data_IF_405325797156
#
_entry.id   IF_405325797156
#
_cell.length_a   1.000
_cell.length_b   1.000
_cell.length_c   1.000
_cell.angle_alpha   90.00
_cell.angle_beta   90.00
_cell.angle_gamma   90.00
#
_symmetry.space_group_name_H-M   'P 1'
#
loop_
_entity.id
_entity.type
_entity.pdbx_description
1 polymer ?
#
# COMPACT_ATOMS: atom_id res chain seq x y z
N UNK A 1 22.72 22.24 -11.01
CA UNK A 1 22.54 21.39 -9.95
C UNK A 1 21.92 22.72 -9.61
N UNK A 2 20.70 22.52 -8.53
CA UNK A 2 20.23 23.40 -7.52
C UNK A 2 20.28 22.89 -6.09
N UNK A 3 21.24 23.73 -5.19
CA UNK A 3 21.38 23.21 -4.33
C UNK A 3 20.37 24.00 -2.74
N UNK A 4 19.50 23.48 -2.04
CA UNK A 4 19.07 24.12 -1.18
C UNK A 4 19.31 23.07 0.60
N UNK A 5 19.60 24.42 0.65
CA UNK A 5 20.23 23.83 2.34
C UNK A 5 18.76 24.17 3.76
N UNK A 6 18.37 23.20 4.59
CA UNK A 6 17.37 23.77 5.11
C UNK A 6 18.03 23.38 6.49
N UNK A 7 18.11 24.38 7.03
CA UNK A 7 18.56 24.66 8.69
C UNK A 7 17.78 25.13 10.02
N UNK A 8 18.15 24.97 11.17
CA UNK A 8 17.60 24.84 12.41
C UNK A 8 16.31 24.22 12.96
N UNK A 9 16.95 23.34 12.33
CA UNK A 9 15.86 21.51 12.06
C UNK A 9 15.74 20.83 13.27
N UNK A 10 14.38 20.33 13.46
CA UNK A 10 15.09 19.15 14.83
C UNK A 10 14.71 18.04 13.71
N UNK A 11 15.97 17.38 13.41
CA UNK A 11 15.57 16.29 12.69
C UNK A 11 15.18 14.68 13.06
N UNK A 12 13.99 14.00 13.24
CA UNK A 12 13.88 12.78 13.30
C UNK A 12 13.90 11.74 12.44
N UNK A 13 15.32 10.75 12.20
CA UNK A 13 15.23 9.88 11.37
C UNK A 13 15.93 8.68 11.83
N UNK A 14 15.43 7.34 11.28
CA UNK A 14 16.00 6.07 11.84
C UNK A 14 15.98 6.09 13.75
N UNK A 15 15.04 6.20 14.02
CA UNK A 15 15.06 6.12 15.49
C UNK A 15 15.67 7.53 16.46
N UNK A 16 16.37 8.23 15.44
CA UNK A 16 16.78 9.35 16.10
C UNK A 16 16.62 10.77 16.23
N UNK A 17 16.75 11.64 17.20
CA UNK A 17 16.16 12.76 17.47
C UNK A 17 17.42 14.01 17.58
N UNK A 18 17.69 14.80 16.67
CA UNK A 18 18.99 16.01 17.10
C UNK A 18 18.42 17.16 16.13
N UNK A 19 19.50 18.51 16.61
CA UNK A 19 19.49 19.30 15.85
C UNK A 19 20.06 19.31 14.87
N UNK A 20 19.61 20.03 13.66
CA UNK A 20 20.67 19.72 12.20
C UNK A 20 20.40 20.51 11.35
N UNK A 21 20.65 20.25 10.28
CA UNK A 21 20.64 20.89 8.51
C UNK A 21 20.47 19.50 8.04
N UNK A 22 19.87 19.97 6.59
CA UNK A 22 19.92 18.85 5.16
C UNK A 22 20.47 19.59 4.27
N UNK A 23 20.95 19.16 3.61
CA UNK A 23 21.54 19.82 1.68
C UNK A 23 20.76 19.05 0.79
N UNK A 24 19.75 19.44 -0.37
CA UNK A 24 19.02 18.99 -1.32
C UNK A 24 19.79 19.68 -2.45
N UNK A 25 20.75 18.54 -3.24
CA UNK A 25 20.66 19.14 -4.66
C UNK A 25 19.76 18.31 -5.62
N UNK A 26 19.04 19.18 -6.46
CA UNK A 26 17.87 18.98 -7.22
C UNK A 26 17.42 18.18 -6.36
N UNK A 27 17.13 16.77 -6.88
CA UNK A 27 16.00 15.71 -6.10
C UNK A 27 16.91 14.93 -4.82
N UNK A 28 18.03 15.12 -4.70
CA UNK A 28 18.64 14.16 -3.54
C UNK A 28 19.55 14.74 -2.66
N UNK A 29 18.61 14.34 -1.44
CA UNK A 29 19.63 14.22 -0.23
C UNK A 29 21.54 13.99 -0.39
N UNK A 30 22.25 15.32 -0.32
CA UNK A 30 23.44 14.78 -0.16
C UNK A 30 24.52 15.06 1.29
N UNK A 31 23.80 16.13 2.22
CA UNK A 31 24.15 16.23 3.11
C UNK A 31 22.99 15.50 4.30
N UNK A 32 23.55 15.70 5.87
CA UNK A 32 22.90 15.64 6.83
C UNK A 32 23.55 15.86 7.63
N UNK A 33 23.41 17.15 8.15
CA UNK A 33 24.60 17.96 9.32
C UNK A 33 23.82 17.91 10.64
N UNK A 34 24.38 17.47 11.80
CA UNK A 34 24.39 17.58 13.45
C UNK A 34 24.93 18.89 13.27
N UNK A 35 23.74 19.50 14.62
CA UNK A 35 24.41 20.98 15.25
C UNK A 35 24.34 22.08 14.36
N UNK A 36 25.05 22.95 14.63
CA UNK A 36 25.18 24.32 13.88
C UNK A 36 26.16 24.11 12.61
N UNK A 37 26.69 22.97 11.94
CA UNK A 37 27.24 22.81 10.90
C UNK A 37 26.77 23.98 9.73
N UNK A 38 27.45 24.61 9.13
CA UNK A 38 27.24 24.72 8.00
C UNK A 38 27.64 23.58 6.35
N UNK A 39 26.87 23.86 5.49
CA UNK A 39 27.58 22.99 4.12
C UNK A 39 28.67 23.57 4.09
N UNK A 40 29.39 22.54 3.73
CA UNK A 40 30.56 22.51 2.64
C UNK A 40 30.98 22.87 1.14
N UNK A 41 29.60 23.41 0.79
CA UNK A 41 29.37 23.93 -0.59
C UNK A 41 28.46 25.07 -0.30
N UNK A 42 28.59 26.04 -0.58
CA UNK A 42 27.42 27.27 -1.33
C UNK A 42 26.23 26.55 -1.71
N UNK A 43 24.82 26.94 -1.15
CA UNK A 43 23.99 26.79 -1.37
C UNK A 43 23.01 28.12 -2.11
N UNK A 44 22.21 27.38 -3.48
CA UNK A 44 21.42 28.16 -3.93
C UNK A 44 20.19 29.38 -3.12
N UNK A 45 19.47 28.11 -2.17
CA UNK A 45 18.44 28.42 -1.53
C UNK A 45 18.57 28.17 -0.13
N UNK A 46 18.49 29.08 0.91
CA UNK A 46 18.30 28.87 2.23
C UNK A 46 16.73 28.58 2.88
N UNK A 47 16.53 27.69 3.86
CA UNK A 47 15.04 28.00 4.58
C UNK A 47 15.82 27.74 5.84
N UNK A 48 15.29 28.39 6.87
CA UNK A 48 15.11 28.58 8.12
C UNK A 48 14.26 27.42 8.53
N UNK A 49 14.16 26.58 9.40
CA UNK A 49 13.05 25.45 9.81
C UNK A 49 13.16 25.82 11.32
N UNK A 50 13.42 26.87 12.31
CA UNK A 50 13.38 26.86 13.49
C UNK A 50 12.10 26.65 14.05
N UNK A 51 12.19 25.42 14.83
CA UNK A 51 10.62 25.18 15.80
C UNK A 51 9.81 23.94 14.73
N UNK A 52 10.57 23.50 13.72
CA UNK A 52 9.92 22.66 12.98
C UNK A 52 10.45 21.39 13.51
N UNK A 53 9.99 20.03 12.61
CA UNK A 53 10.63 18.78 12.85
C UNK A 53 10.26 18.69 11.55
N UNK A 54 11.85 17.93 11.30
CA UNK A 54 12.10 17.56 9.93
C UNK A 54 12.31 16.08 9.79
N UNK A 55 11.44 15.64 8.67
CA UNK A 55 11.34 14.02 8.71
C UNK A 55 11.61 13.93 6.94
N UNK A 56 11.77 12.33 6.88
CA UNK A 56 11.89 11.62 5.47
C UNK A 56 10.11 12.17 4.89
N UNK A 57 10.33 12.54 3.63
CA UNK A 57 8.71 12.20 2.69
C UNK A 57 8.50 10.85 3.35
N UNK A 58 6.91 11.01 3.25
CA UNK A 58 6.44 9.82 3.90
C UNK A 58 6.12 8.76 2.39
N UNK A 59 6.17 7.81 2.91
CA UNK A 59 6.33 6.59 1.60
C UNK A 59 4.60 6.18 1.72
N UNK A 60 3.20 6.15 1.25
CA UNK A 60 2.42 5.53 1.33
C UNK A 60 2.20 4.70 0.38
N UNK A 61 2.28 2.90 1.00
CA UNK A 61 2.34 2.27 0.70
C UNK A 61 1.01 1.37 -0.24
N UNK A 62 -0.30 1.99 0.24
CA UNK A 62 -1.58 1.33 -0.02
C UNK A 62 -2.63 2.53 -0.25
N UNK A 63 -2.95 3.31 -1.32
CA UNK A 63 -3.44 4.03 -2.29
C UNK A 63 -4.69 3.48 -2.77
N UNK A 64 -5.49 4.02 -2.92
CA UNK A 64 -6.65 3.93 -4.18
C UNK A 64 -6.96 5.57 -5.05
N UNK A 65 -6.63 5.31 -6.02
CA UNK A 65 -6.42 6.82 -6.43
C UNK A 65 -7.49 6.65 -7.86
N UNK A 66 -7.48 5.56 -7.87
CA UNK A 66 -8.94 4.95 -8.75
C UNK A 66 -9.13 5.31 -10.55
N UNK A 67 -7.73 5.74 -10.62
CA UNK A 67 -7.43 6.20 -12.26
C UNK A 67 -6.56 5.06 -12.70
N UNK A 68 -6.87 4.93 -13.76
CA UNK A 68 -8.01 5.35 -14.87
C UNK A 68 -9.09 4.96 -14.87
N UNK A 69 -9.99 5.30 -14.99
CA UNK A 69 -11.14 4.72 -15.71
C UNK A 69 -12.93 5.02 -14.33
N UNK A 70 -12.05 5.53 -12.79
CA UNK A 70 -12.79 5.70 -12.07
C UNK A 70 -12.84 6.95 -11.73
N UNK A 71 -12.35 7.88 -12.42
CA UNK A 71 -11.58 9.52 -12.15
C UNK A 71 -12.89 10.26 -11.21
N UNK A 72 -14.53 10.13 -11.77
CA UNK A 72 -15.46 10.42 -10.64
C UNK A 72 -15.48 10.26 -9.35
N UNK A 73 -14.45 9.41 -8.69
CA UNK A 73 -13.88 9.51 -7.66
C UNK A 73 -12.82 9.49 -7.27
N UNK A 74 -11.49 9.84 -7.51
CA UNK A 74 -10.45 10.48 -7.48
C UNK A 74 -9.72 10.09 -9.03
N UNK A 75 -8.72 10.98 -9.11
CA UNK A 75 -7.45 11.00 -9.81
C UNK A 75 -6.22 11.40 -9.73
N UNK A 76 -5.54 10.99 -10.74
CA UNK A 76 -3.78 11.03 -10.18
C UNK A 76 -3.29 12.29 -9.79
N UNK A 77 -3.86 13.25 -10.74
CA UNK A 77 -3.71 14.60 -10.65
C UNK A 77 -3.55 15.31 -9.22
N UNK A 78 -5.13 15.20 -9.08
CA UNK A 78 -5.43 15.91 -8.15
C UNK A 78 -5.15 14.78 -6.68
N UNK A 79 -4.84 13.62 -6.85
CA UNK A 79 -4.51 12.47 -5.40
C UNK A 79 -2.77 12.82 -5.43
N UNK A 80 -2.24 13.69 -5.51
CA UNK A 80 -0.81 13.53 -6.14
C UNK A 80 -0.66 14.87 -5.32
N UNK A 81 -1.62 16.02 -5.81
CA UNK A 81 -1.40 17.19 -5.33
C UNK A 81 -1.62 17.10 -3.40
N UNK A 82 -2.46 16.29 -3.54
CA UNK A 82 -3.00 16.12 -1.92
C UNK A 82 -2.09 15.71 -1.16
N UNK A 83 -1.33 14.64 -2.11
CA UNK A 83 -0.57 13.76 -1.28
C UNK A 83 0.61 14.94 -1.25
N UNK A 84 1.23 15.43 -2.09
CA UNK A 84 2.01 16.32 -1.60
C UNK A 84 1.82 16.99 -0.50
N UNK A 85 0.80 17.76 -0.73
CA UNK A 85 0.27 19.26 0.26
C UNK A 85 0.40 18.43 1.78
N UNK A 86 0.39 16.76 2.39
CA UNK A 86 0.02 16.35 3.58
C UNK A 86 1.47 15.14 3.65
N UNK A 87 2.88 15.82 2.33
CA UNK A 87 4.04 15.55 3.44
C UNK A 87 3.91 13.99 2.57
N UNK A 88 3.11 13.75 1.70
CA UNK A 88 3.40 12.37 1.28
C UNK A 88 4.45 12.62 0.10
N UNK A 89 5.86 11.92 -0.15
CA UNK A 89 6.23 11.97 -1.23
C UNK A 89 6.52 10.51 -2.32
N UNK A 90 5.55 9.67 -1.75
CA UNK A 90 5.86 8.55 -2.57
C UNK A 90 4.57 7.44 -2.69
N UNK A 91 4.00 7.07 -3.22
CA UNK A 91 2.64 5.67 -3.39
C UNK A 91 3.09 4.82 -3.98
N UNK A 92 2.03 4.15 -3.35
CA UNK A 92 1.74 2.93 -4.49
C UNK A 92 0.49 2.68 -4.62
N UNK A 93 0.21 2.53 -5.62
CA UNK A 93 -1.59 2.39 -5.98
C UNK A 93 -2.05 1.10 -6.51
N UNK A 94 -3.03 0.87 -6.06
CA UNK A 94 -3.67 -0.61 -5.86
C UNK A 94 -4.13 -0.70 -7.07
N UNK A 95 -4.37 -2.05 -7.52
CA UNK A 95 -4.98 -2.23 -8.93
C UNK A 95 -6.15 -2.28 -9.67
N UNK A 96 -7.56 -1.98 -8.35
CA UNK A 96 -8.87 -1.98 -8.70
C UNK A 96 -9.18 -0.85 -9.24
N UNK A 97 -8.57 -0.60 -10.21
CA UNK A 97 -9.26 0.74 -11.52
C UNK A 97 -9.98 0.09 -12.46
N UNK A 98 -9.96 1.03 -13.93
CA UNK A 98 -11.26 0.31 -14.83
C UNK A 98 -10.11 0.85 -15.73
N UNK A 99 -9.63 0.19 -16.88
CA UNK A 99 -9.44 -1.60 -16.61
C UNK A 99 -8.36 -1.45 -15.56
N UNK A 100 -8.75 -2.89 -14.79
CA UNK A 100 -7.71 -3.30 -13.83
C UNK A 100 -6.29 -4.07 -14.18
N UNK A 101 -5.47 -3.41 -13.32
CA UNK A 101 -4.18 -3.27 -13.93
C UNK A 101 -3.67 -4.73 -13.80
N UNK A 102 -4.06 -5.98 -14.56
CA UNK A 102 -4.35 -7.51 -14.34
C UNK A 102 -3.46 -8.05 -15.46
N UNK A 103 -2.90 -7.19 -16.32
CA UNK A 103 -2.09 -7.52 -17.83
C UNK A 103 -0.87 -6.21 -17.85
N UNK A 104 -0.09 -6.70 -18.20
CA UNK A 104 1.32 -5.99 -18.64
C UNK A 104 1.12 -4.54 -19.32
N UNK A 105 0.10 -4.85 -20.35
CA UNK A 105 -0.16 -4.11 -21.44
C UNK A 105 -1.00 -2.76 -20.20
N UNK A 106 -1.95 -3.25 -19.06
CA UNK A 106 -2.70 -2.39 -18.40
C UNK A 106 -1.63 -1.66 -17.44
N UNK A 107 -0.43 -2.14 -16.97
CA UNK A 107 0.60 -1.86 -15.99
C UNK A 107 1.07 -0.41 -16.80
N UNK A 108 1.59 -0.99 -17.97
CA UNK A 108 2.57 -0.05 -18.83
C UNK A 108 1.74 1.36 -19.10
N UNK A 109 0.27 1.03 -19.59
CA UNK A 109 -0.65 2.14 -20.14
C UNK A 109 -0.74 3.22 -18.88
N UNK A 110 -0.65 2.57 -17.47
CA UNK A 110 -1.02 3.10 -15.62
C UNK A 110 0.61 4.00 -15.43
N UNK A 111 1.31 2.97 -16.05
CA UNK A 111 2.35 4.19 -16.20
C UNK A 111 2.57 5.53 -16.91
N UNK A 112 2.64 5.01 -18.05
CA UNK A 112 2.70 6.34 -18.76
C UNK A 112 1.92 7.46 -18.56
N UNK A 113 0.63 6.76 -18.11
CA UNK A 113 -0.87 8.02 -17.53
C UNK A 113 0.09 8.43 -16.32
N UNK A 114 0.70 8.06 -15.51
CA UNK A 114 1.29 8.75 -14.13
C UNK A 114 2.57 9.54 -14.45
N UNK A 115 3.14 9.38 -15.51
CA UNK A 115 3.97 10.22 -15.97
C UNK A 115 3.91 11.69 -16.17
N UNK A 116 2.63 11.72 -16.44
CA UNK A 116 1.98 12.98 -17.06
C UNK A 116 1.12 13.63 -16.32
N UNK A 117 0.91 12.93 -14.70
CA UNK A 117 -0.34 13.87 -14.02
C UNK A 117 0.64 13.56 -12.37
N UNK A 118 1.32 12.61 -11.96
CA UNK A 118 1.68 12.34 -10.71
C UNK A 118 3.05 13.73 -10.44
N UNK A 119 3.32 14.11 -9.43
CA UNK A 119 3.86 15.20 -8.99
C UNK A 119 4.68 14.84 -7.68
N UNK A 120 4.21 13.45 -7.51
CA UNK A 120 5.33 12.92 -6.57
C UNK A 120 5.71 11.12 -7.13
N UNK A 121 6.69 10.77 -6.41
CA UNK A 121 6.84 9.20 -7.00
C UNK A 121 6.02 8.39 -6.79
N UNK A 122 6.15 7.41 -7.54
CA UNK A 122 4.86 6.29 -7.80
C UNK A 122 5.32 4.96 -8.07
N UNK A 123 4.80 4.23 -7.49
CA UNK A 123 4.93 3.01 -7.87
C UNK A 123 3.37 1.74 -8.15
N UNK A 124 2.67 1.07 -8.51
CA UNK A 124 1.55 0.25 -9.13
C UNK A 124 2.10 -1.56 -8.54
N UNK A 125 0.34 -1.80 -8.13
CA UNK A 125 0.50 -3.00 -7.54
C UNK A 125 -0.08 -3.91 -8.76
N UNK A 126 0.65 -4.96 -9.49
CA UNK A 126 -0.02 -5.99 -10.19
C UNK A 126 -0.47 -6.53 -9.62
N UNK A 127 -2.44 -6.50 -10.29
CA UNK A 127 -3.42 -7.29 -9.52
C UNK A 127 -3.23 -8.88 -9.80
N UNK A 128 -2.92 -10.10 -8.91
CA UNK A 128 -3.27 -11.47 -9.24
C UNK A 128 -4.71 -11.36 -9.55
N UNK A 129 -4.92 -12.74 -10.06
CA UNK A 129 -6.35 -13.36 -10.84
C UNK A 129 -6.21 -14.94 -10.44
N UNK A 130 -6.85 -15.41 -10.87
CA UNK A 130 -6.71 -17.14 -10.72
C UNK A 130 -6.38 -17.64 -12.05
N UNK A 131 -6.10 -16.72 -13.05
CA UNK A 131 -6.04 -16.57 -14.58
C UNK A 131 -4.70 -15.90 -14.92
N UNK A 132 -3.67 -15.29 -14.32
CA UNK A 132 -2.87 -14.76 -14.95
C UNK A 132 -1.57 -14.82 -14.31
N UNK A 133 -1.18 -15.94 -13.15
CA UNK A 133 -0.19 -15.82 -12.64
C UNK A 133 1.21 -16.03 -13.44
N UNK A 134 0.93 -16.39 -14.99
CA UNK A 134 2.26 -16.68 -15.41
C UNK A 134 2.55 -14.89 -16.11
N UNK A 135 1.87 -14.26 -16.00
CA UNK A 135 2.50 -12.67 -16.18
C UNK A 135 3.37 -12.22 -14.95
N UNK A 136 3.54 -13.02 -13.79
CA UNK A 136 4.35 -12.43 -12.54
C UNK A 136 5.60 -12.55 -12.47
N UNK A 137 5.97 -13.63 -13.18
CA UNK A 137 7.91 -13.58 -13.74
C UNK A 137 8.15 -12.57 -14.91
N UNK A 138 7.19 -12.12 -15.57
CA UNK A 138 7.29 -11.10 -16.76
C UNK A 138 7.30 -9.78 -15.90
N UNK A 139 7.35 -9.32 -15.03
CA UNK A 139 7.08 -7.97 -14.31
C UNK A 139 8.51 -7.37 -14.18
N UNK A 140 8.73 -6.42 -14.82
CA UNK A 140 9.86 -5.34 -13.64
C UNK A 140 10.02 -5.39 -12.58
N UNK A 141 10.80 -5.81 -11.47
CA UNK A 141 10.71 -6.31 -10.22
C UNK A 141 11.50 -4.68 -9.47
N UNK A 142 12.07 -4.24 -10.55
CA UNK A 142 12.63 -2.69 -10.23
C UNK A 142 11.67 -1.80 -10.16
N UNK A 143 10.64 -1.66 -11.02
CA UNK A 143 9.68 -0.61 -11.44
C UNK A 143 8.42 -0.65 -10.60
N UNK A 144 7.93 -2.16 -10.59
CA UNK A 144 6.48 -2.42 -9.72
C UNK A 144 6.85 -2.77 -8.37
N UNK A 145 5.89 -2.49 -7.62
CA UNK A 145 6.18 -2.33 -6.02
C UNK A 145 6.05 -3.75 -5.52
N UNK A 146 4.90 -4.57 -6.22
CA UNK A 146 4.58 -6.06 -5.47
C UNK A 146 3.04 -6.37 -6.70
N UNK A 147 3.16 -7.57 -6.21
CA UNK A 147 1.73 -7.90 -6.63
C UNK A 147 0.46 -7.92 -5.50
N UNK A 148 -0.61 -7.37 -6.26
CA UNK A 148 -1.73 -7.28 -5.06
C UNK A 148 -2.53 -8.22 -5.05
N UNK A 149 -3.09 -9.07 -3.87
CA UNK A 149 -3.29 -10.41 -3.88
C UNK A 149 -4.95 -10.18 -3.21
N UNK A 150 -6.06 -10.38 -3.53
CA UNK A 150 -7.32 -10.05 -2.93
C UNK A 150 -7.84 -11.91 -2.46
N UNK A 151 -7.75 -12.14 -1.33
CA UNK A 151 -7.68 -13.39 -0.76
C UNK A 151 -9.53 -13.32 -0.57
N UNK A 152 -10.21 -12.31 -0.65
CA UNK A 152 -11.42 -12.16 -0.02
C UNK A 152 -11.74 -11.08 -0.49
N UNK A 153 -13.04 -10.15 -0.74
CA UNK A 153 -14.11 -9.22 -0.95
C UNK A 153 -13.35 -7.97 -2.22
N UNK A 154 -13.44 -8.49 -3.22
CA UNK A 154 -12.92 -8.32 -4.45
C UNK A 154 -13.94 -7.61 -5.37
N UNK A 155 -13.20 -6.61 -6.13
CA UNK A 155 -14.31 -5.58 -7.25
C UNK A 155 -13.80 -7.07 -8.89
N UNK A 156 -14.89 -7.04 -9.27
CA UNK A 156 -14.21 -7.99 -10.87
C UNK A 156 -13.99 -9.22 -10.59
N UNK A 157 -13.20 -9.92 -10.87
CA UNK A 157 -11.99 -10.49 -11.45
C UNK A 157 -10.86 -11.17 -10.57
N UNK A 158 -10.83 -9.74 -9.50
CA UNK A 158 -9.45 -10.41 -8.69
C UNK A 158 -9.69 -10.75 -7.83
N UNK A 159 -10.88 -11.80 -7.42
CA UNK A 159 -10.87 -12.45 -6.51
C UNK A 159 -9.84 -13.90 -6.57
N UNK A 160 -9.05 -14.68 -5.33
CA UNK A 160 -7.83 -15.11 -5.68
C UNK A 160 -9.04 -16.48 -4.47
N UNK A 161 -9.56 -17.32 -5.28
CA UNK A 161 -9.80 -18.34 -4.27
C UNK A 161 -9.40 -19.76 -4.02
N UNK A 162 -8.87 -19.91 -5.71
CA UNK A 162 -8.70 -21.50 -6.07
C UNK A 162 -6.66 -21.34 -5.40
N UNK A 163 -7.32 -22.73 -4.33
CA UNK A 163 -5.75 -23.01 -3.67
C UNK A 163 -4.55 -23.33 -4.63
N UNK A 164 -4.95 -23.67 -5.64
CA UNK A 164 -3.88 -23.64 -6.79
C UNK A 164 -3.40 -22.23 -7.07
N UNK A 165 -3.90 -21.83 -7.58
CA UNK A 165 -3.84 -20.57 -8.03
C UNK A 165 -3.19 -19.33 -6.58
N UNK A 166 -3.71 -19.61 -5.70
CA UNK A 166 -2.57 -18.91 -4.47
C UNK A 166 -1.32 -19.69 -4.15
N UNK A 167 -1.13 -20.76 -4.00
CA UNK A 167 0.34 -21.80 -3.95
C UNK A 167 1.19 -21.35 -5.68
N UNK A 168 0.54 -20.97 -6.53
CA UNK A 168 1.39 -20.68 -7.66
C UNK A 168 1.94 -19.38 -7.63
N UNK A 169 0.79 -18.28 -7.08
CA UNK A 169 1.54 -16.93 -7.09
C UNK A 169 2.10 -17.07 -6.05
N UNK A 170 2.63 -17.19 -4.65
CA UNK A 170 3.28 -17.59 -3.56
C UNK A 170 4.59 -17.95 -3.96
N UNK A 171 4.59 -18.76 -4.87
CA UNK A 171 5.92 -19.62 -5.54
C UNK A 171 6.64 -19.12 -6.62
N UNK A 172 5.85 -18.43 -7.08
CA UNK A 172 5.83 -17.55 -8.29
C UNK A 172 6.42 -16.00 -8.74
N UNK A 173 5.70 -15.21 -7.48
CA UNK A 173 6.03 -13.91 -7.88
C UNK A 173 7.14 -13.27 -7.55
N UNK A 174 7.91 -13.71 -6.76
CA UNK A 174 9.82 -13.70 -6.68
C UNK A 174 10.04 -11.99 -6.28
N UNK A 175 8.50 -11.52 -5.89
CA UNK A 175 8.50 -10.24 -5.27
C UNK A 175 7.15 -9.68 -4.44
N UNK A 176 7.32 -8.62 -3.81
CA UNK A 176 6.28 -8.54 -2.28
C UNK A 176 4.84 -8.94 -3.09
N UNK A 177 4.34 -9.98 -2.35
CA UNK A 177 2.70 -10.49 -2.03
C UNK A 177 1.88 -8.71 -0.80
N UNK A 178 1.22 -7.98 -1.64
CA UNK A 178 0.16 -7.49 -0.52
C UNK A 178 -1.11 -8.07 -0.40
N UNK A 179 -1.98 -8.76 0.38
CA UNK A 179 -2.45 -9.64 0.41
C UNK A 179 -3.77 -8.76 1.21
N UNK A 180 -4.95 -8.30 0.85
CA UNK A 180 -5.76 -8.21 1.59
C UNK A 180 -6.84 -9.32 1.99
N UNK A 181 -6.92 -9.95 2.99
CA UNK A 181 -7.40 -11.01 3.86
C UNK A 181 -8.22 -11.20 4.36
N UNK A 182 -9.72 -11.43 3.81
CA UNK A 182 -11.17 -12.04 4.30
C UNK A 182 -11.36 -13.32 4.03
N UNK A 183 -11.87 -14.08 4.38
CA UNK A 183 -12.40 -15.61 4.11
C UNK A 183 -14.01 -15.31 3.97
N UNK A 184 -14.27 -15.44 2.47
CA UNK A 184 -15.15 -15.25 1.90
C UNK A 184 -16.16 -15.90 2.12
N UNK A 185 -16.56 -17.34 2.56
CA UNK A 185 -17.65 -18.55 2.61
C UNK A 185 -17.78 -18.06 3.79
N UNK A 186 -16.96 -17.70 5.20
CA UNK A 186 -17.37 -17.25 6.37
C UNK A 186 -17.85 -15.43 6.28
N UNK A 187 -17.75 -14.50 5.01
CA UNK A 187 -18.50 -13.47 5.29
C UNK A 187 -20.14 -13.50 5.06
N UNK A 188 -20.33 -14.81 3.55
CA UNK A 188 -21.06 -15.16 3.22
C UNK A 188 -21.87 -15.72 4.41
N UNK A 189 -21.52 -16.48 4.96
CA UNK A 189 -22.64 -17.55 5.80
C UNK A 189 -22.54 -16.33 6.86
N UNK A 190 -22.04 -15.40 7.38
CA UNK A 190 -22.67 -14.47 8.24
C UNK A 190 -23.41 -13.70 7.28
N UNK A 191 -23.31 -13.04 6.48
CA UNK A 191 -24.15 -12.19 5.39
C UNK A 191 -26.10 -13.19 5.85
N UNK A 192 -25.46 -14.20 5.72
CA UNK A 192 -27.08 -14.96 5.37
C UNK A 192 -27.89 -15.22 6.84
N UNK A 193 -26.92 -15.22 8.01
CA UNK A 193 -27.40 -15.55 9.01
C UNK A 193 -28.06 -13.87 9.52
N UNK A 194 -27.62 -12.99 9.34
CA UNK A 194 -28.14 -11.47 9.57
C UNK A 194 -29.16 -11.28 8.79
N UNK A 195 -29.03 -11.76 7.50
CA UNK A 195 -30.31 -11.37 6.79
C UNK A 195 -31.46 -12.76 7.36
N UNK A 196 -31.35 -13.38 7.34
CA UNK A 196 -32.55 -14.19 8.25
C UNK A 196 -32.76 -14.30 9.01
N UNK A 197 -32.19 -13.02 10.26
CA UNK A 197 -32.58 -13.07 11.60
C UNK A 197 -33.29 -11.49 11.28
N UNK A 198 -32.82 -10.86 10.63
CA UNK A 198 -32.94 -9.22 10.62
C UNK A 198 -34.07 -8.42 9.38
N UNK A 199 -34.05 -9.10 8.45
CA UNK A 199 -34.51 -8.92 6.56
C UNK A 199 -33.55 -8.84 5.92
N UNK A 200 -33.87 -8.92 4.69
CA UNK A 200 -32.90 -8.76 3.41
C UNK A 200 -32.70 -7.07 3.31
N UNK A 201 -33.62 -6.33 3.61
CA UNK A 201 -33.88 -5.12 3.23
C UNK A 201 -33.20 -3.98 4.41
N UNK A 202 -32.13 -3.02 4.43
CA UNK A 202 -31.91 -2.38 5.17
C UNK A 202 -30.96 -3.21 6.83
N UNK A 203 -29.86 -4.18 6.24
CA UNK A 203 -29.36 -4.77 6.89
C UNK A 203 -28.11 -3.13 7.57
N UNK A 204 -28.41 -3.10 9.12
CA UNK A 204 -28.08 -2.16 10.04
C UNK A 204 -26.34 -2.09 10.10
N UNK A 205 -26.16 -0.75 9.66
CA UNK A 205 -24.36 -0.90 9.23
C UNK A 205 -23.60 -1.44 10.72
N UNK A 206 -24.47 -1.45 12.08
CA UNK A 206 -23.51 -2.53 13.08
C UNK A 206 -23.42 -3.54 13.49
N UNK A 207 -24.08 -4.43 12.12
CA UNK A 207 -23.58 -5.65 11.65
C UNK A 207 -22.41 -6.07 10.73
N UNK A 208 -21.86 -4.82 10.08
CA UNK A 208 -20.97 -4.57 9.22
C UNK A 208 -19.58 -5.67 10.14
N UNK A 209 -19.34 -5.40 11.41
CA UNK A 209 -17.99 -6.17 11.88
C UNK A 209 -18.09 -7.80 12.29
N UNK A 210 -19.75 -7.76 12.72
CA UNK A 210 -20.09 -9.43 12.64
C UNK A 210 -19.97 -9.66 11.59
N UNK A 211 -20.56 -9.69 9.92
CA UNK A 211 -20.57 -9.99 8.93
C UNK A 211 -19.04 -9.87 8.18
N UNK A 212 -18.33 -9.04 8.50
CA UNK A 212 -16.78 -8.92 8.52
C UNK A 212 -15.72 -9.61 9.68
N UNK A 213 -16.39 -10.52 9.86
CA UNK A 213 -15.72 -10.95 11.44
C UNK A 213 -14.06 -11.36 11.90
N UNK A 214 -13.98 -11.23 13.19
CA UNK A 214 -12.29 -11.71 13.60
C UNK A 214 -11.81 -12.88 12.84
N UNK A 215 -13.06 -14.02 12.95
CA UNK A 215 -12.56 -15.44 12.38
C UNK A 215 -12.23 -15.86 10.79
N UNK A 216 -13.14 -13.99 9.93
CA UNK A 216 -12.74 -14.14 8.27
C UNK A 216 -11.86 -13.77 8.30
N UNK A 217 -11.22 -12.74 8.85
CA UNK A 217 -9.88 -11.92 8.77
C UNK A 217 -8.46 -13.03 9.27
N UNK A 218 -8.73 -13.75 10.44
CA UNK A 218 -7.64 -14.76 11.25
C UNK A 218 -7.49 -16.23 10.18
N UNK A 219 -8.50 -16.61 9.37
CA UNK A 219 -8.52 -17.43 8.65
C UNK A 219 -7.84 -17.29 7.50
N UNK A 220 -8.15 -16.38 6.46
CA UNK A 220 -7.63 -15.71 5.77
C UNK A 220 -6.20 -15.48 5.69
N UNK A 221 -5.57 -14.05 6.55
CA UNK A 221 -4.56 -14.36 7.36
C UNK A 221 -3.50 -15.70 7.45
N UNK A 222 -3.89 -16.13 8.24
CA UNK A 222 -3.43 -17.38 8.79
C UNK A 222 -2.65 -18.33 7.19
N UNK A 223 -4.09 -18.64 6.14
CA UNK A 223 -4.11 -19.01 5.45
C UNK A 223 -2.71 -18.37 4.33
N UNK A 224 -2.53 -17.20 4.29
CA UNK A 224 -1.58 -16.43 3.42
C UNK A 224 -0.21 -16.53 4.39
N UNK A 225 -0.27 -16.27 5.43
CA UNK A 225 1.28 -16.50 6.25
C UNK A 225 1.69 -18.20 5.66
N UNK A 226 0.43 -19.52 6.21
CA UNK A 226 1.20 -20.42 6.06
C UNK A 226 1.71 -20.76 4.16
N UNK A 227 1.01 -20.30 3.65
CA UNK A 227 1.97 -20.25 2.04
C UNK A 227 2.58 -19.35 1.78
N UNK A 228 3.09 -18.21 2.36
CA UNK A 228 4.20 -17.61 2.40
C UNK A 228 5.73 -17.93 3.15
N UNK A 229 5.27 -18.99 4.46
CA UNK A 229 6.24 -19.75 4.99
C UNK A 229 6.61 -20.93 4.68
N UNK A 230 5.92 -21.43 3.38
CA UNK A 230 5.91 -22.94 2.77
C UNK A 230 6.35 -22.63 1.52
N UNK A 231 6.70 -21.29 0.77
CA UNK A 231 7.35 -20.95 -0.10
C UNK A 231 8.77 -19.92 -0.12
N UNK A 232 8.63 -19.30 1.28
CA UNK A 232 9.49 -18.79 0.94
C UNK A 232 8.56 -16.80 0.26
N UNK A 233 7.95 -16.82 0.02
CA UNK A 233 7.39 -15.23 -0.44
C UNK A 233 7.38 -14.24 0.62
N UNK A 234 7.42 -13.03 0.22
CA UNK A 234 7.22 -11.81 1.05
C UNK A 234 5.76 -11.65 0.60
N UNK A 235 5.63 -11.62 2.65
CA UNK A 235 4.10 -11.06 2.13
C UNK A 235 3.85 -10.14 3.43
N UNK A 236 3.24 -9.30 2.82
CA UNK A 236 2.61 -7.37 3.29
C UNK A 236 0.76 -7.74 3.63
N UNK A 237 0.57 -8.51 4.77
CA UNK A 237 -1.06 -8.33 4.90
C UNK A 237 -1.56 -7.09 5.27
N UNK A 238 -2.65 -6.51 4.48
CA UNK A 238 -2.72 -5.42 4.29
C UNK A 238 -3.57 -5.05 5.44
N UNK A 239 -4.12 -3.44 6.14
CA UNK A 239 -5.28 -3.17 6.80
C UNK A 239 -5.38 -4.15 8.04
N UNK A 240 -4.40 -4.98 8.58
CA UNK A 240 -4.37 -5.50 10.29
C UNK A 240 -5.68 -5.47 11.09
N UNK A 241 -6.74 -5.31 11.50
CA UNK A 241 -8.00 -5.03 12.16
C UNK A 241 -8.13 -6.09 13.49
N UNK A 242 -7.48 -6.40 13.60
CA UNK A 242 -8.06 -7.82 14.80
C UNK A 242 -6.43 -7.66 15.43
N UNK A 243 -6.88 -7.98 16.65
CA UNK A 243 -6.05 -8.37 17.71
C UNK A 243 -5.13 -9.64 17.59
N UNK A 244 -5.79 -10.35 17.21
CA UNK A 244 -5.75 -12.25 16.96
C UNK A 244 -4.83 -12.16 16.15
N UNK A 245 -4.95 -11.13 14.49
CA UNK A 245 -4.04 -11.54 13.47
C UNK A 245 -2.40 -10.67 13.93
N UNK A 246 -2.23 -10.41 15.10
CA UNK A 246 -1.08 -9.83 15.37
C UNK A 246 -0.61 -11.11 15.90
N UNK A 247 -0.72 -12.37 16.56
CA UNK A 247 -0.32 -13.38 16.76
C UNK A 247 0.19 -13.57 16.04
N UNK A 248 0.10 -13.42 14.00
CA UNK A 248 0.95 -13.87 12.92
C UNK A 248 2.14 -13.77 12.52
N UNK A 249 2.74 -12.50 13.32
CA UNK A 249 3.60 -12.03 13.34
C UNK A 249 4.85 -12.12 14.59
N UNK A 250 6.05 -12.47 13.48
CA UNK A 250 7.35 -12.85 14.38
C UNK A 250 8.38 -12.72 14.19
N UNK A 251 9.39 -11.84 15.07
CA UNK A 251 10.72 -11.31 14.88
C UNK A 251 11.23 -11.84 13.71
N UNK A 252 10.96 -12.36 12.48
CA UNK A 252 11.60 -12.93 12.14
C UNK A 252 11.80 -12.40 10.20
N UNK A 253 12.70 -12.36 9.74
CA UNK A 253 13.02 -11.87 7.99
C UNK A 253 12.03 -12.00 6.91
N UNK A 254 10.61 -12.79 7.55
CA UNK A 254 9.63 -13.04 6.89
C UNK A 254 9.09 -12.31 7.13
N UNK A 255 9.36 -10.93 6.10
CA UNK A 255 8.76 -9.47 6.08
C UNK A 255 6.82 -9.04 5.97
N UNK A 256 6.68 -9.83 6.78
CA UNK A 256 5.13 -9.54 7.29
C UNK A 256 4.95 -7.50 8.20
N UNK A 257 4.89 -6.90 7.14
CA UNK A 257 4.61 -5.62 7.62
C UNK A 257 3.37 -5.45 8.06
N UNK A 258 3.20 -4.85 9.05
CA UNK A 258 1.75 -4.13 9.94
C UNK A 258 1.57 -3.20 9.30
N UNK A 259 0.24 -2.88 8.34
CA UNK A 259 0.05 -1.93 7.78
C UNK A 259 -1.49 -1.19 8.79
N UNK A 260 -0.96 -0.29 9.07
CA UNK A 260 -2.47 0.49 9.69
C UNK A 260 -3.92 0.57 9.28
N UNK A 261 -4.65 0.67 9.90
CA UNK A 261 -6.25 0.37 9.12
C UNK A 261 -6.30 1.31 8.17
N UNK A 262 -7.09 0.76 7.07
CA UNK A 262 -7.93 1.24 6.33
C UNK A 262 -8.60 2.93 6.18
N UNK A 263 -8.30 3.98 5.32
CA UNK A 263 -8.70 5.02 5.79
C UNK A 263 -10.46 5.09 6.08
N UNK A 264 -10.98 5.94 6.59
CA UNK A 264 -12.23 5.42 6.54
C UNK A 264 -13.39 6.05 4.95
N UNK A 265 -12.01 6.56 4.06
CA UNK A 265 -12.89 6.44 3.00
C UNK A 265 -12.96 4.82 2.07
N UNK A 266 -11.80 3.96 2.96
CA UNK A 266 -11.89 2.63 1.93
C UNK A 266 -12.48 1.91 2.79
N UNK A 267 -13.58 1.93 3.86
CA UNK A 267 -14.47 1.39 4.15
C UNK A 267 -15.39 1.45 3.88
N UNK A 268 -15.85 2.88 2.91
CA UNK A 268 -17.12 3.46 2.68
C UNK A 268 -16.93 3.43 1.20
N UNK A 269 -16.08 2.46 0.52
CA UNK A 269 -15.78 1.88 -0.90
C UNK A 269 -15.56 0.54 -1.10
N UNK A 270 -15.84 -0.48 -0.22
CA UNK A 270 -15.30 -1.87 -0.39
C UNK A 270 -17.20 -2.44 -0.76
#
# INVERSE_FOLDING_TARGET
>A
MKRTWIYNATIVNEGLKFAGSVVVEDDTICEVLQGEVRPSVPCDAEIDARGCYLIPGVIDDHVHFRDPGLTHKADMASETAAAAAGGVTSFMDMPNCNPQTTTLEALENKFADAANKCIVNYSFYFGATNNNTELLQQLDKKHVCGVKLFMGASTGNMLVDRIESLRKIFSEAGILIAAHCEDQTIIRWNTELVKSKYGEEDVDILFHPRIRSEEACWRSSSLAVQLAKETGARLHILHVSTARELELFEDKPISCLLYTSPSPRDMRRS
#
